data_IF_215751100200
#
_entry.id   IF_215751100200
#
_cell.length_a   1.000
_cell.length_b   1.000
_cell.length_c   1.000
_cell.angle_alpha   90.00
_cell.angle_beta   90.00
_cell.angle_gamma   90.00
#
_symmetry.space_group_name_H-M   'P 1'
#
loop_
_entity.id
_entity.type
_entity.pdbx_description
1 polymer ?
#
# COMPACT_ATOMS: atom_id res chain seq x y z
N UNK A 1 -12.44 -19.75 -2.35
CA UNK A 1 -12.15 -20.82 -3.35
C UNK A 1 -10.91 -21.31 -3.16
N UNK A 2 -10.17 -20.89 -4.42
CA UNK A 2 -8.82 -21.66 -4.47
C UNK A 2 -8.06 -21.67 -3.54
N UNK A 3 -8.34 -21.03 -2.33
CA UNK A 3 -7.34 -21.20 -1.27
C UNK A 3 -7.93 -22.24 -0.75
N UNK A 4 -9.47 -22.41 -0.42
CA UNK A 4 -10.05 -23.52 0.35
C UNK A 4 -9.47 -24.74 -0.72
N UNK A 5 -9.39 -25.28 -2.06
CA UNK A 5 -9.25 -26.21 -2.36
C UNK A 5 -7.91 -26.79 -2.59
N UNK A 6 -7.15 -25.92 -2.05
CA UNK A 6 -5.89 -26.16 -0.99
C UNK A 6 -5.42 -27.75 -0.62
N UNK A 7 -6.91 -28.16 -0.30
CA UNK A 7 -6.64 -29.12 1.38
C UNK A 7 -6.03 -30.37 0.82
N UNK A 8 -4.84 -30.43 2.06
CA UNK A 8 -4.04 -31.73 1.50
C UNK A 8 -2.91 -31.43 0.51
N UNK A 9 -2.72 -30.96 -0.25
CA UNK A 9 -2.14 -30.49 -1.30
C UNK A 9 -0.81 -29.23 -1.02
N UNK A 10 -1.20 -28.67 0.26
CA UNK A 10 0.36 -27.81 0.52
C UNK A 10 0.20 -28.03 1.99
N UNK A 11 1.39 -27.87 3.13
CA UNK A 11 0.64 -27.49 4.18
C UNK A 11 0.06 -26.91 5.01
N UNK A 12 -0.77 -26.98 6.10
CA UNK A 12 -1.99 -26.11 6.69
C UNK A 12 -1.29 -25.00 7.35
N UNK A 13 -0.28 -25.13 7.54
CA UNK A 13 0.73 -23.30 8.30
C UNK A 13 0.16 -22.63 6.51
N UNK A 14 1.00 -22.80 5.99
CA UNK A 14 0.91 -22.14 4.40
C UNK A 14 -0.30 -21.62 3.82
N UNK A 15 -1.35 -22.96 3.83
CA UNK A 15 -2.85 -22.39 3.63
C UNK A 15 -3.60 -21.57 4.30
N UNK A 16 -3.05 -21.79 5.59
CA UNK A 16 -3.75 -20.73 6.92
C UNK A 16 -2.53 -19.31 6.30
N UNK A 17 -1.59 -19.11 6.34
CA UNK A 17 -1.17 -18.02 5.91
C UNK A 17 -2.10 -16.84 4.43
N UNK A 18 -2.16 -17.79 3.32
CA UNK A 18 -2.98 -17.59 2.57
C UNK A 18 -4.47 -16.53 2.80
N UNK A 19 -4.83 -17.20 3.53
CA UNK A 19 -6.55 -16.85 4.26
C UNK A 19 -6.64 -15.87 4.83
N UNK A 20 -5.14 -15.97 5.94
CA UNK A 20 -4.63 -14.42 6.96
C UNK A 20 -4.70 -13.33 5.92
N UNK A 21 -3.70 -13.32 4.84
CA UNK A 21 -3.66 -12.88 3.82
C UNK A 21 -4.54 -11.88 3.44
N UNK A 22 -5.77 -12.85 2.56
CA UNK A 22 -7.00 -12.76 2.12
C UNK A 22 -7.71 -11.85 2.89
N UNK A 23 -7.69 -12.39 4.31
CA UNK A 23 -7.98 -11.44 5.16
C UNK A 23 -7.79 -10.35 5.74
N UNK A 24 -6.64 -9.93 5.45
CA UNK A 24 -6.46 -8.56 5.97
C UNK A 24 -6.11 -7.36 4.72
N UNK A 25 -6.66 -7.98 3.38
CA UNK A 25 -6.46 -7.63 2.30
C UNK A 25 -7.97 -6.62 2.65
N UNK A 26 -8.83 -7.82 2.32
CA UNK A 26 -10.25 -7.55 2.71
C UNK A 26 -11.05 -6.65 4.07
N UNK A 27 -9.91 -6.74 5.25
CA UNK A 27 -10.21 -5.97 6.34
C UNK A 27 -10.47 -4.29 5.69
N UNK A 28 -8.31 -4.10 4.97
CA UNK A 28 -8.53 -2.92 4.96
C UNK A 28 -8.92 -1.94 3.56
N UNK A 29 -9.56 -3.24 2.80
CA UNK A 29 -10.45 -2.69 1.95
C UNK A 29 -11.62 -1.91 2.54
N UNK A 30 -12.34 -2.15 3.00
CA UNK A 30 -13.65 -1.98 3.86
C UNK A 30 -13.59 -1.02 4.96
N UNK A 31 -11.97 -0.95 5.57
CA UNK A 31 -11.57 0.16 6.62
C UNK A 31 -11.60 1.40 5.29
N UNK A 32 -10.99 1.43 4.16
CA UNK A 32 -10.85 2.48 3.23
C UNK A 32 -11.94 3.17 2.91
N UNK A 33 -13.41 1.72 2.45
CA UNK A 33 -14.16 1.98 2.07
C UNK A 33 -15.08 3.05 3.19
N UNK A 34 -14.64 2.58 4.75
CA UNK A 34 -15.52 2.96 5.48
C UNK A 34 -15.06 4.65 5.86
N UNK A 35 -13.98 4.92 6.01
CA UNK A 35 -13.06 6.42 5.44
C UNK A 35 -13.48 7.28 4.91
N UNK A 36 -13.48 6.58 3.22
CA UNK A 36 -13.38 7.78 2.20
C UNK A 36 -15.09 7.77 1.40
N UNK A 37 -15.95 6.92 1.75
CA UNK A 37 -17.27 7.33 1.68
C UNK A 37 -18.40 7.66 2.65
N UNK A 38 -19.13 8.31 2.48
CA UNK A 38 -19.86 8.82 3.22
C UNK A 38 -21.16 7.80 3.55
N UNK A 39 -21.51 8.03 4.70
CA UNK A 39 -22.72 6.83 4.93
C UNK A 39 -23.72 7.53 4.75
N UNK A 40 -25.19 6.77 4.30
CA UNK A 40 -25.14 5.55 4.12
C UNK A 40 -24.15 4.90 3.13
N UNK A 41 -23.45 3.64 3.06
CA UNK A 41 -22.79 3.32 2.16
C UNK A 41 -23.51 2.37 1.11
N UNK A 42 -23.85 2.58 -0.12
CA UNK A 42 -24.33 1.97 -1.04
C UNK A 42 -23.17 1.09 -1.92
N UNK A 43 -23.69 -0.47 -1.00
CA UNK A 43 -22.58 -1.07 -1.88
C UNK A 43 -22.57 -1.83 -3.27
N UNK A 44 -23.53 -1.50 -3.91
CA UNK A 44 -24.29 -1.76 -5.49
C UNK A 44 -23.00 -1.19 -6.25
N UNK A 45 -23.32 0.61 -5.56
CA UNK A 45 -22.28 1.62 -5.96
C UNK A 45 -20.70 1.94 -5.83
N UNK A 46 -20.72 0.80 -5.21
CA UNK A 46 -19.36 0.36 -4.61
C UNK A 46 -18.42 -0.17 -5.20
N UNK A 47 -18.92 -1.52 -5.29
CA UNK A 47 -18.67 -2.77 -6.04
C UNK A 47 -18.74 -2.41 -7.76
N UNK A 48 -19.62 -1.33 -7.86
CA UNK A 48 -19.22 -1.15 -9.79
C UNK A 48 -18.44 -0.18 -10.10
N UNK A 49 -17.85 0.55 -8.98
CA UNK A 49 -17.43 1.80 -8.55
C UNK A 49 -15.72 1.28 -8.97
N UNK A 50 -15.23 0.06 -8.01
CA UNK A 50 -14.12 0.09 -7.82
C UNK A 50 -13.20 -1.50 -8.43
N UNK A 51 -14.39 -2.61 -8.47
CA UNK A 51 -14.64 -3.92 -8.86
C UNK A 51 -13.60 -4.02 -10.64
N UNK A 52 -13.57 -2.96 -11.46
CA UNK A 52 -13.30 -2.53 -12.84
C UNK A 52 -11.43 -2.67 -12.68
N UNK A 53 -11.12 -1.75 -11.50
CA UNK A 53 -9.93 -1.21 -11.19
C UNK A 53 -8.97 -1.88 -10.83
N UNK A 54 -9.97 -2.10 -9.50
CA UNK A 54 -9.41 -3.96 -8.53
C UNK A 54 -8.97 -4.77 -9.19
N UNK A 55 -9.60 -5.20 -10.55
CA UNK A 55 -9.74 -6.39 -11.33
C UNK A 55 -8.34 -6.12 -12.16
N UNK A 56 -8.08 -5.06 -12.98
CA UNK A 56 -7.21 -4.35 -13.62
C UNK A 56 -5.98 -4.50 -12.78
N UNK A 57 -5.67 -4.19 -11.77
CA UNK A 57 -4.71 -4.32 -10.96
C UNK A 57 -4.13 -5.48 -10.24
N UNK A 58 -5.12 -6.31 -10.44
CA UNK A 58 -4.91 -7.78 -9.50
C UNK A 58 -3.88 -8.29 -10.83
N UNK A 59 -3.61 -8.22 -12.17
CA UNK A 59 -3.24 -8.80 -13.02
C UNK A 59 -2.03 -8.14 -13.32
N UNK A 60 -2.07 -6.41 -13.31
CA UNK A 60 -1.11 -5.42 -13.84
C UNK A 60 -0.45 -4.71 -13.07
N UNK A 61 -0.66 -4.71 -11.36
CA UNK A 61 -0.04 -3.94 -10.81
C UNK A 61 1.76 -4.54 -10.08
N UNK A 62 1.88 -6.04 -10.82
CA UNK A 62 3.26 -6.40 -10.44
C UNK A 62 4.39 -5.49 -11.38
N UNK A 63 3.56 -5.29 -12.83
CA UNK A 63 4.66 -4.35 -13.95
C UNK A 63 4.69 -2.73 -13.19
N UNK A 64 3.82 -2.54 -12.14
CA UNK A 64 4.20 -1.02 -11.61
C UNK A 64 5.07 -1.23 -10.27
N UNK A 65 4.97 -2.07 -10.03
CA UNK A 65 5.75 -2.17 -8.37
C UNK A 65 7.71 -2.32 -9.01
N UNK A 66 8.03 -1.60 -8.17
CA UNK A 66 9.53 -1.03 -8.34
C UNK A 66 10.83 -1.07 -7.17
N UNK A 67 11.59 -1.23 -7.31
CA UNK A 67 13.08 -1.23 -6.04
C UNK A 67 12.53 -2.70 -5.24
N UNK A 68 12.99 -2.28 -3.91
CA UNK A 68 12.55 -3.51 -2.81
C UNK A 68 11.03 -3.77 -2.88
N UNK A 69 10.06 -3.48 -3.35
CA UNK A 69 8.96 -3.97 -3.12
C UNK A 69 8.40 -4.76 -4.06
N UNK A 70 9.33 -4.65 -5.18
CA UNK A 70 9.02 -5.67 -6.76
C UNK A 70 10.10 -7.06 -6.24
N UNK A 71 11.19 -6.74 -5.21
CA UNK A 71 11.92 -7.89 -4.60
C UNK A 71 11.52 -8.39 -3.72
N UNK A 72 10.31 -8.14 -3.00
CA UNK A 72 9.52 -8.98 -1.80
C UNK A 72 8.56 -9.63 -2.39
N UNK A 73 7.78 -9.13 -3.51
CA UNK A 73 7.09 -9.68 -4.32
C UNK A 73 7.40 -11.26 -5.01
N UNK A 74 8.83 -10.96 -6.06
CA UNK A 74 9.25 -12.21 -6.56
C UNK A 74 9.65 -13.20 -5.17
N UNK A 75 10.11 -12.80 -4.07
CA UNK A 75 11.05 -13.54 -3.06
C UNK A 75 9.79 -14.06 -2.34
N UNK A 76 8.64 -13.59 -2.08
CA UNK A 76 7.23 -14.25 -1.62
C UNK A 76 6.28 -15.02 -2.80
N UNK A 77 6.93 -15.18 -4.29
CA UNK A 77 6.11 -15.96 -4.70
C UNK A 77 7.12 -16.96 -4.89
N UNK A 78 8.39 -17.19 -4.81
CA UNK A 78 9.14 -18.18 -4.93
C UNK A 78 9.25 -18.56 -3.77
N UNK A 79 9.23 -18.31 -2.61
CA UNK A 79 8.70 -19.41 -1.22
C UNK A 79 7.18 -19.83 -0.84
N UNK A 80 5.91 -19.08 -2.19
CA UNK A 80 4.81 -19.99 -2.30
C UNK A 80 4.73 -20.97 -2.93
N UNK A 81 5.91 -20.67 -4.22
CA UNK A 81 6.25 -22.19 -4.95
C UNK A 81 7.02 -22.80 -4.58
N UNK A 82 7.84 -22.88 -3.85
CA UNK A 82 8.50 -23.99 -2.86
C UNK A 82 7.74 -24.50 -1.96
N UNK A 83 6.46 -23.81 -1.03
CA UNK A 83 5.59 -24.52 -1.04
C UNK A 83 3.90 -25.23 -1.44
N UNK A 84 4.34 -25.75 -2.61
CA UNK A 84 3.55 -26.17 -3.76
C UNK A 84 1.91 -25.58 -3.87
N UNK A 85 2.78 -24.11 -3.91
CA UNK A 85 1.38 -23.37 -3.90
C UNK A 85 1.05 -23.44 -5.50
N UNK A 86 -0.06 -23.80 -6.32
CA UNK A 86 -0.17 -23.52 -7.60
C UNK A 86 0.30 -22.16 -8.41
N UNK A 87 0.87 -22.32 -9.45
CA UNK A 87 1.33 -21.08 -9.95
C UNK A 87 1.03 -19.73 -10.38
N UNK A 88 -0.59 -19.88 -10.72
CA UNK A 88 -1.47 -18.94 -10.70
C UNK A 88 -1.52 -18.47 -9.49
N UNK A 89 -2.19 -19.47 -8.37
CA UNK A 89 -2.23 -18.81 -7.39
C UNK A 89 -1.27 -17.85 -7.10
N UNK A 90 0.01 -18.45 -6.80
CA UNK A 90 1.55 -18.14 -6.11
C UNK A 90 1.62 -16.42 -6.76
N UNK A 91 1.42 -16.37 -8.12
CA UNK A 91 1.67 -15.25 -9.05
C UNK A 91 0.04 -14.20 -8.14
N UNK A 92 -1.03 -14.19 -8.27
CA UNK A 92 -1.76 -13.62 -8.21
C UNK A 92 -1.89 -13.09 -6.45
N UNK A 93 -1.35 -13.82 -5.56
CA UNK A 93 -1.47 -13.34 -4.09
C UNK A 93 -0.10 -12.47 -3.75
N UNK A 94 0.51 -12.70 -4.48
CA UNK A 94 1.83 -11.87 -3.97
C UNK A 94 1.33 -10.42 -4.00
N UNK A 95 0.21 -9.79 -4.61
CA UNK A 95 -0.07 -8.55 -4.43
C UNK A 95 -1.05 -8.70 -3.74
N UNK A 96 -1.79 -9.37 -2.55
CA UNK A 96 -2.81 -9.35 -1.73
C UNK A 96 -2.12 -8.01 -0.64
N UNK A 97 -0.92 -7.90 -0.47
CA UNK A 97 -0.39 -7.01 0.67
C UNK A 97 -0.87 -5.99 0.10
N UNK A 98 -0.65 -5.76 -0.97
CA UNK A 98 -0.85 -4.13 -1.85
C UNK A 98 -2.21 -3.82 -2.21
N UNK A 99 -2.82 -4.67 -2.94
CA UNK A 99 -4.00 -4.76 -3.68
C UNK A 99 -5.17 -4.00 -2.96
N UNK A 100 -4.96 -3.22 -1.49
CA UNK A 100 -5.99 -2.49 -0.67
C UNK A 100 -5.46 -0.97 -1.27
N UNK A 101 -4.21 -0.91 -1.49
CA UNK A 101 -4.02 0.00 -1.95
C UNK A 101 -4.79 0.62 -3.71
N UNK A 102 -5.44 -0.39 -4.43
CA UNK A 102 -5.75 0.18 -5.28
C UNK A 102 -6.87 0.91 -5.25
N UNK A 103 -7.64 0.75 -4.28
CA UNK A 103 -8.83 1.56 -3.60
C UNK A 103 -7.96 3.18 -3.89
N UNK A 104 -6.92 3.89 -3.46
CA UNK A 104 -5.68 4.84 -3.28
C UNK A 104 -6.60 5.17 -5.21
N UNK A 105 -5.69 4.36 -5.83
CA UNK A 105 -5.27 4.22 -7.29
C UNK A 105 -6.48 4.57 -8.10
N UNK A 106 -7.65 4.00 -7.80
CA UNK A 106 -9.37 3.71 -8.51
C UNK A 106 -9.93 5.16 -8.14
N UNK A 107 -9.55 5.82 -6.71
CA UNK A 107 -10.42 7.20 -6.62
C UNK A 107 -9.49 8.14 -7.06
N UNK A 108 -7.74 8.21 -7.07
CA UNK A 108 -7.23 9.71 -7.61
C UNK A 108 -7.36 9.34 -9.31
N UNK A 109 -7.49 7.94 -9.91
CA UNK A 109 -7.94 8.59 -11.28
C UNK A 109 -8.95 8.89 -11.73
N UNK A 110 -10.01 8.63 -11.27
CA UNK A 110 -11.78 9.36 -11.08
C UNK A 110 -11.19 10.55 -10.75
N UNK A 111 -10.73 11.43 -9.72
CA UNK A 111 -10.56 12.66 -9.14
C UNK A 111 -9.25 13.51 -10.01
N UNK A 112 -8.34 12.91 -10.83
CA UNK A 112 -7.06 13.45 -11.48
C UNK A 112 -7.93 13.15 -13.20
N UNK A 113 -9.08 12.47 -13.28
CA UNK A 113 -9.16 11.88 -14.73
C UNK A 113 -8.26 11.75 -15.80
N UNK A 114 -7.19 10.79 -15.02
CA UNK A 114 -5.85 10.48 -15.85
C UNK A 114 -6.26 8.87 -15.33
N UNK A 115 -5.54 8.04 -16.89
CA UNK A 115 -5.68 6.76 -16.80
C UNK A 115 -4.93 6.14 -15.60
N UNK A 116 -5.75 5.05 -15.28
CA UNK A 116 -5.40 4.23 -14.24
C UNK A 116 -3.96 3.70 -14.12
N UNK A 117 -3.19 3.70 -15.12
CA UNK A 117 -1.88 3.14 -15.33
C UNK A 117 -0.75 4.15 -14.83
N UNK A 118 -1.31 5.27 -15.37
CA UNK A 118 -0.32 6.81 -15.43
C UNK A 118 -0.58 6.93 -13.43
N UNK A 119 -1.86 7.12 -13.16
CA UNK A 119 -1.98 7.15 -11.44
C UNK A 119 -1.26 6.06 -11.02
N UNK A 120 -1.03 4.44 -10.79
CA UNK A 120 -0.65 3.35 -10.23
C UNK A 120 0.58 3.67 -10.36
N UNK A 121 1.33 4.14 -11.82
CA UNK A 121 2.75 4.76 -11.79
C UNK A 121 3.43 5.69 -11.17
N UNK A 122 2.75 6.51 -11.30
CA UNK A 122 3.20 8.11 -10.15
C UNK A 122 3.01 7.41 -8.66
N UNK A 123 1.72 7.17 -8.34
CA UNK A 123 1.75 6.42 -6.92
C UNK A 123 3.04 5.54 -6.49
N UNK A 124 3.03 4.75 -7.34
CA UNK A 124 4.80 3.63 -6.88
C UNK A 124 5.60 4.34 -6.93
N UNK A 125 6.13 5.16 -8.32
CA UNK A 125 6.96 5.89 -8.01
C UNK A 125 7.24 6.82 -6.83
N UNK A 126 6.78 7.80 -6.49
CA UNK A 126 7.04 8.64 -5.04
C UNK A 126 6.92 7.18 -3.96
N UNK A 127 6.40 6.29 -4.01
CA UNK A 127 6.72 5.59 -3.10
C UNK A 127 8.50 5.25 -3.11
N UNK A 128 8.70 4.37 -4.15
CA UNK A 128 10.31 4.49 -4.39
C UNK A 128 11.43 5.63 -4.28
N UNK A 129 10.53 6.95 -4.91
CA UNK A 129 11.83 7.98 -4.69
C UNK A 129 11.78 8.98 -3.40
N UNK A 130 10.89 8.48 -2.49
CA UNK A 130 10.92 8.42 -1.21
C UNK A 130 11.38 7.32 -0.34
N UNK A 131 11.76 6.33 -0.71
CA UNK A 131 12.04 5.54 0.24
C UNK A 131 11.08 4.94 1.18
N UNK A 132 9.81 5.22 0.73
CA UNK A 132 8.91 4.45 2.30
C UNK A 132 8.91 3.04 2.80
N UNK A 133 9.23 2.14 1.92
CA UNK A 133 9.43 0.80 2.11
C UNK A 133 9.76 0.23 3.80
N UNK A 134 10.59 1.05 4.35
CA UNK A 134 11.14 1.43 5.59
C UNK A 134 10.05 1.56 6.38
N UNK A 135 9.24 2.35 6.40
CA UNK A 135 8.34 3.19 7.00
C UNK A 135 7.11 2.27 7.06
N UNK A 136 6.11 1.73 5.86
CA UNK A 136 5.68 0.59 5.57
C UNK A 136 5.35 -0.43 6.35
N UNK A 137 7.05 -1.34 6.26
CA UNK A 137 7.42 -2.09 7.31
C UNK A 137 7.89 -1.94 8.79
N UNK A 138 8.14 -0.75 9.21
CA UNK A 138 8.37 -0.36 10.16
C UNK A 138 6.62 -0.17 11.09
N UNK A 139 5.37 0.29 10.59
CA UNK A 139 4.48 0.43 10.89
C UNK A 139 3.73 -1.02 10.84
N UNK A 140 4.12 -1.68 10.25
CA UNK A 140 3.76 -3.06 9.99
C UNK A 140 4.05 -4.03 11.46
N UNK A 141 5.63 -3.86 11.92
CA UNK A 141 5.93 -4.41 12.98
C UNK A 141 5.11 -3.44 14.03
N UNK A 142 4.43 -2.76 13.74
CA UNK A 142 3.87 -2.15 15.69
C UNK A 142 3.43 -3.54 16.27
N UNK A 143 3.69 -3.06 17.72
CA UNK A 143 2.34 -4.09 18.52
C UNK A 143 1.15 -3.68 18.03
N UNK A 144 0.79 -5.60 18.51
CA UNK A 144 -0.82 -6.06 18.91
C UNK A 144 -1.44 -5.95 19.84
N UNK A 145 -0.25 -5.58 21.03
CA UNK A 145 -0.98 -6.13 22.35
C UNK A 145 -2.44 -6.26 23.24
N UNK A 146 -2.88 -4.68 22.27
CA UNK A 146 -4.54 -4.36 22.84
C UNK A 146 -4.54 -3.72 21.55
N UNK A 147 -6.47 -3.00 22.00
CA UNK A 147 -7.19 -2.87 21.17
C UNK A 147 -6.17 -1.60 20.49
N UNK A 148 -6.18 -0.28 21.80
CA UNK A 148 -5.46 1.12 20.99
C UNK A 148 -4.53 0.54 20.34
N UNK A 149 -3.38 0.02 20.27
CA UNK A 149 -2.39 -0.53 19.85
C UNK A 149 -2.77 -0.95 18.24
N UNK A 150 -3.73 -1.63 18.44
CA UNK A 150 -4.43 -1.95 16.84
C UNK A 150 -4.53 -0.82 16.23
N UNK A 151 -5.53 -0.33 17.10
CA UNK A 151 -6.06 1.15 16.10
C UNK A 151 -5.19 1.99 16.03
N UNK A 152 -4.20 2.34 16.72
CA UNK A 152 -3.36 3.05 15.89
C UNK A 152 -2.18 2.76 15.13
N UNK A 153 -2.18 1.75 14.96
CA UNK A 153 -1.14 0.88 14.33
C UNK A 153 -2.05 1.08 12.20
N UNK A 154 -3.19 0.92 12.71
CA UNK A 154 -4.79 1.17 11.35
C UNK A 154 -4.15 2.52 11.45
N UNK A 155 -4.26 3.53 12.38
CA UNK A 155 -4.66 4.63 12.21
C UNK A 155 -3.18 5.05 11.35
N UNK A 156 -2.00 4.77 11.42
CA UNK A 156 -0.60 5.32 10.74
C UNK A 156 -0.48 4.93 9.58
N UNK A 157 -0.95 3.43 9.49
CA UNK A 157 -1.14 2.63 7.78
C UNK A 157 -1.91 3.86 7.30
N UNK A 158 -3.14 4.23 7.22
CA UNK A 158 -3.75 5.18 6.50
C UNK A 158 -3.28 6.34 6.36
N UNK A 159 -2.55 7.18 7.46
CA UNK A 159 -2.28 8.31 7.19
C UNK A 159 -0.78 8.27 6.45
N UNK A 160 -0.02 7.18 6.62
CA UNK A 160 0.91 6.97 5.08
C UNK A 160 0.53 6.48 3.64
N UNK A 161 -0.70 5.87 3.55
CA UNK A 161 -1.17 5.89 2.42
C UNK A 161 -2.20 7.06 2.01
N UNK A 162 -2.89 7.79 2.62
CA UNK A 162 -3.39 9.12 2.52
C UNK A 162 -2.52 10.29 1.93
N UNK A 163 -1.52 10.25 2.59
CA UNK A 163 0.02 11.03 1.94
C UNK A 163 0.43 10.37 0.96
N UNK A 164 0.65 9.32 0.78
CA UNK A 164 1.41 8.73 -0.59
C UNK A 164 0.56 9.25 -2.02
N UNK A 165 -1.08 9.12 -1.70
CA UNK A 165 -2.10 9.57 -2.46
C UNK A 165 -2.11 11.34 -3.16
N UNK A 166 -1.77 12.10 -1.70
CA UNK A 166 -1.58 13.40 -1.90
C UNK A 166 -0.54 13.83 -2.70
N UNK A 167 0.63 13.38 -2.58
CA UNK A 167 1.66 12.91 -2.94
C UNK A 167 1.90 12.94 -4.54
N UNK A 168 1.02 12.15 -4.63
CA UNK A 168 0.79 11.16 -6.35
C UNK A 168 0.05 11.97 -6.83
N UNK A 169 -0.81 12.51 -6.45
CA UNK A 169 -1.70 13.60 -6.92
C UNK A 169 -0.76 15.21 -7.18
N UNK A 170 0.04 15.44 -6.15
CA UNK A 170 0.75 16.78 -6.68
C UNK A 170 1.68 16.32 -7.74
N UNK A 171 2.65 15.16 -7.77
CA UNK A 171 3.02 14.65 -8.81
C UNK A 171 2.50 14.86 -10.63
N UNK A 172 1.11 14.33 -10.11
CA UNK A 172 0.41 13.99 -11.41
C UNK A 172 -0.16 15.55 -11.96
N UNK A 173 -0.18 16.06 -11.10
CA UNK A 173 -0.11 17.95 -11.35
C UNK A 173 0.75 18.86 -11.73
N UNK A 174 2.21 18.19 -11.54
CA UNK A 174 3.53 19.02 -11.59
C UNK A 174 3.90 18.34 -12.83
N UNK A 175 3.35 17.41 -13.92
CA UNK A 175 3.38 16.80 -15.33
C UNK A 175 3.89 15.24 -15.01
N UNK A 176 4.81 15.26 -14.06
CA UNK A 176 5.97 14.02 -13.20
C UNK A 176 5.97 13.75 -12.23
N UNK A 177 6.49 12.58 -11.65
CA UNK A 177 7.51 12.76 -9.96
C UNK A 177 8.50 13.43 -10.49
N UNK A 178 9.32 13.70 -11.08
CA UNK A 178 10.39 14.39 -11.76
C UNK A 178 10.42 15.55 -11.65
N UNK A 179 9.30 15.96 -12.19
CA UNK A 179 9.19 17.82 -12.15
C UNK A 179 8.75 18.03 -10.02
N UNK A 180 7.91 17.00 -9.73
CA UNK A 180 7.55 17.63 -8.68
C UNK A 180 8.44 17.73 -7.79
N UNK A 181 9.25 16.57 -7.83
CA UNK A 181 10.34 16.41 -6.80
C UNK A 181 11.72 17.39 -6.95
N UNK A 182 11.92 17.91 -8.29
CA UNK A 182 12.74 18.53 -8.56
C UNK A 182 11.86 20.58 -7.80
N UNK A 183 10.64 20.53 -8.17
CA UNK A 183 10.05 21.91 -7.51
C UNK A 183 10.19 21.59 -5.75
N UNK A 184 10.54 20.54 -5.71
CA UNK A 184 10.21 20.39 -3.81
C UNK A 184 12.01 19.81 -2.93
N UNK A 185 12.77 19.80 -4.14
CA UNK A 185 14.13 18.99 -3.63
C UNK A 185 14.37 19.33 -1.92
N UNK A 186 14.25 20.84 -1.58
CA UNK A 186 14.67 21.55 0.09
C UNK A 186 13.61 20.24 0.85
N UNK A 187 12.27 20.35 0.41
CA UNK A 187 11.96 19.92 1.31
C UNK A 187 11.98 18.29 1.62
N UNK A 188 12.04 17.67 0.55
CA UNK A 188 12.17 16.18 0.03
C UNK A 188 13.92 15.77 0.81
N UNK A 189 14.64 17.33 0.58
CA UNK A 189 16.49 16.82 1.41
C UNK A 189 15.94 17.21 3.05
N UNK A 190 15.03 17.58 3.41
CA UNK A 190 14.88 17.67 5.04
C UNK A 190 14.47 16.44 5.93
N UNK A 191 13.25 15.96 4.62
CA UNK A 191 12.49 14.80 4.81
C UNK A 191 13.09 13.17 4.78
N UNK A 192 14.34 13.40 4.07
CA UNK A 192 15.02 12.04 3.63
C UNK A 192 16.11 12.66 4.96
N UNK A 193 16.66 13.18 5.47
CA UNK A 193 17.61 13.56 6.57
C UNK A 193 17.12 12.84 7.82
N UNK A 194 15.62 13.51 8.23
CA UNK A 194 15.33 12.50 9.55
C UNK A 194 14.84 11.74 9.50
N UNK A 195 14.34 11.02 8.35
CA UNK A 195 13.91 9.04 7.88
C UNK A 195 15.26 8.50 8.22
N UNK A 196 16.56 9.54 7.92
CA UNK A 196 18.18 8.66 7.77
C UNK A 196 18.28 8.74 9.55
N UNK A 197 17.67 9.35 10.48
CA UNK A 197 17.54 9.75 12.08
C UNK A 197 16.86 8.78 12.37
N UNK A 198 15.72 8.70 12.03
CA UNK A 198 14.50 7.83 12.55
C UNK A 198 14.98 6.15 12.34
N UNK A 199 15.23 6.32 11.38
CA UNK A 199 15.92 4.53 11.07
C UNK A 199 17.02 4.17 11.50
N UNK A 200 17.94 5.07 12.56
CA UNK A 200 19.09 4.60 13.60
C UNK A 200 18.50 4.77 14.49
N UNK A 201 17.17 4.56 15.34
CA UNK A 201 16.59 4.07 16.37
C UNK A 201 16.27 2.83 16.54
N UNK A 202 17.03 1.82 17.42
CA UNK A 202 17.06 0.43 17.74
C UNK A 202 15.31 0.01 17.25
N UNK A 203 14.59 0.68 17.77
CA UNK A 203 13.07 0.45 18.00
C UNK A 203 12.23 1.27 17.35
N UNK A 204 11.07 1.07 16.35
CA UNK A 204 10.24 1.79 16.08
C UNK A 204 9.51 2.16 16.59
N UNK A 205 8.59 2.93 17.79
CA UNK A 205 7.29 3.32 18.24
C UNK A 205 6.04 4.74 17.62
N UNK A 206 5.13 4.59 18.14
CA UNK A 206 4.28 5.11 17.56
C UNK A 206 4.57 6.39 17.50
N UNK A 207 5.39 6.98 18.66
CA UNK A 207 5.72 8.34 18.61
C UNK A 207 6.49 8.90 17.24
N UNK A 208 7.69 7.94 16.79
CA UNK A 208 8.71 8.07 16.05
C UNK A 208 8.33 8.35 14.80
N UNK A 209 7.24 6.84 14.54
CA UNK A 209 6.50 6.65 13.29
C UNK A 209 5.24 7.94 12.73
N UNK A 210 4.74 8.63 14.21
CA UNK A 210 3.84 9.55 13.61
C UNK A 210 4.69 10.86 13.19
N UNK A 211 6.13 10.87 13.55
CA UNK A 211 7.07 12.00 13.52
C UNK A 211 6.79 11.96 12.06
N UNK A 212 7.42 10.55 11.49
CA UNK A 212 8.14 10.33 10.20
C UNK A 212 6.53 10.75 9.25
N UNK A 213 5.64 10.22 9.26
CA UNK A 213 4.13 10.56 8.80
C UNK A 213 3.71 11.82 8.63
N UNK A 214 3.92 13.01 9.70
CA UNK A 214 3.94 14.39 9.60
C UNK A 214 5.04 14.77 8.53
N UNK A 215 6.07 14.18 8.29
CA UNK A 215 7.17 15.26 7.88
C UNK A 215 6.88 14.57 6.28
N UNK A 216 6.27 13.22 6.34
CA UNK A 216 5.76 13.10 4.80
C UNK A 216 4.89 13.78 4.50
N UNK A 217 3.93 14.13 4.78
CA UNK A 217 2.60 15.39 5.02
C UNK A 217 3.18 16.55 4.55
N UNK A 218 3.93 16.82 5.41
CA UNK A 218 4.33 18.40 4.77
C UNK A 218 5.04 18.44 3.48
N UNK A 219 4.93 17.39 3.01
CA UNK A 219 5.79 17.44 1.24
C UNK A 219 4.61 17.67 0.84
N UNK A 220 3.28 17.53 0.83
CA UNK A 220 2.36 17.58 -0.51
C UNK A 220 1.64 19.49 -0.27
N UNK A 221 1.43 19.85 -1.43
CA UNK A 221 1.29 21.10 -1.64
C UNK A 221 -0.21 21.46 -1.72
N UNK A 222 -0.62 20.23 -1.04
CA UNK A 222 -2.28 20.24 -1.36
C UNK A 222 -3.14 20.35 0.00
N UNK A 223 -2.30 20.65 0.70
CA UNK A 223 -3.13 20.31 2.23
C UNK A 223 -4.01 21.17 2.96
#
# INVERSE_FOLDING_TARGET
EQVDALGGTVKLDTQLELFLELRTMAERAVLWLLRHRKAPVDIAAAVAEFRPGIAALSHGMEAQLRGRMREQAFALEAGRLAANVPEGLAQRSVLWPLLHTGFDVVDLAERTKQPMHTVAGAYWQVFEQLDLWWLWEAIGRLPRSNRWQTQARSALRDDLLAALADLAEDAIIAGSVADWMAANERMITRAAALFTEIRRVDSHDLTTLSVALRQLRNLALLA
#
